data_IF_406879610898
#
_entry.id   IF_406879610898
#
_cell.length_a   1.000
_cell.length_b   1.000
_cell.length_c   1.000
_cell.angle_alpha   90.00
_cell.angle_beta   90.00
_cell.angle_gamma   90.00
#
_symmetry.space_group_name_H-M   'P 1'
#
loop_
_entity.id
_entity.type
_entity.pdbx_description
1 polymer ?
#
# COMPACT_ATOMS: atom_id res chain seq x y z
N UNK A 1 -8.02 -25.19 -0.88
CA UNK A 1 -8.78 -25.30 -2.18
C UNK A 1 -10.16 -24.17 -1.79
N UNK A 2 -10.54 -23.20 -2.42
CA UNK A 2 -11.95 -22.46 -1.87
C UNK A 2 -12.17 -22.17 -2.76
N UNK A 3 -14.09 -22.27 -2.56
CA UNK A 3 -15.05 -22.37 -3.97
C UNK A 3 -15.02 -20.54 -4.32
N UNK A 4 -15.20 -20.06 -5.46
CA UNK A 4 -15.07 -18.57 -5.91
C UNK A 4 -16.75 -18.58 -5.53
N UNK A 5 -17.73 -19.02 -5.34
CA UNK A 5 -19.06 -18.56 -4.20
C UNK A 5 -18.55 -17.87 -2.77
N UNK A 6 -17.66 -18.41 -2.27
CA UNK A 6 -17.06 -17.90 -1.11
C UNK A 6 -16.32 -16.99 -1.03
N UNK A 7 -15.63 -16.27 -2.19
CA UNK A 7 -15.25 -14.97 -2.22
C UNK A 7 -15.59 -14.01 -1.35
N UNK A 8 -14.62 -13.24 -0.48
CA UNK A 8 -14.48 -11.89 0.07
C UNK A 8 -13.73 -11.05 -0.38
N UNK A 9 -13.99 -9.85 0.34
CA UNK A 9 -12.72 -8.97 -0.23
C UNK A 9 -11.68 -8.77 0.71
N UNK A 10 -10.64 -8.93 0.13
CA UNK A 10 -8.76 -9.19 1.12
C UNK A 10 -9.00 -10.52 1.27
N UNK A 11 -9.59 -11.52 0.85
CA UNK A 11 -9.37 -12.75 0.66
C UNK A 11 -8.08 -13.11 -0.51
N UNK A 12 -6.79 -13.94 0.11
CA UNK A 12 -5.64 -14.36 -0.99
C UNK A 12 -5.99 -15.34 -1.70
N UNK A 13 -5.56 -15.81 -3.23
CA UNK A 13 -6.21 -16.60 -3.83
C UNK A 13 -4.81 -17.19 -4.75
N UNK A 14 -4.62 -18.31 -4.83
CA UNK A 14 -3.47 -18.37 -5.97
C UNK A 14 -4.34 -19.31 -7.34
N UNK A 15 -3.90 -18.69 -8.70
CA UNK A 15 -4.39 -18.75 -9.69
C UNK A 15 -3.23 -18.94 -11.07
N UNK A 16 -3.18 -20.14 -11.33
CA UNK A 16 -2.14 -20.10 -12.55
C UNK A 16 -1.15 -19.72 -12.18
N UNK A 17 -0.50 -19.74 -10.90
CA UNK A 17 0.36 -19.71 -9.95
C UNK A 17 0.99 -18.45 -9.62
N UNK A 18 -0.12 -17.54 -10.02
CA UNK A 18 -0.09 -15.79 -9.31
C UNK A 18 -0.40 -15.50 -7.75
N UNK A 19 -0.26 -14.96 -7.19
CA UNK A 19 -0.76 -14.96 -5.96
C UNK A 19 -1.62 -13.55 -6.13
N UNK A 20 -2.76 -13.54 -5.85
CA UNK A 20 -4.03 -11.84 -5.91
C UNK A 20 -4.98 -12.62 -4.60
N UNK A 21 -4.56 -10.69 -4.36
CA UNK A 21 -6.12 -10.07 -3.74
C UNK A 21 -7.32 -10.28 -4.62
N UNK A 22 -8.31 -10.50 -3.84
CA UNK A 22 -9.57 -10.13 -4.49
C UNK A 22 -9.74 -8.70 -4.01
N UNK A 23 -9.71 -7.93 -4.76
CA UNK A 23 -10.51 -6.28 -4.15
C UNK A 23 -11.79 -6.37 -4.21
N UNK A 24 -12.60 -6.99 -5.70
CA UNK A 24 -13.91 -6.94 -5.82
C UNK A 24 -14.43 -8.07 -6.47
N UNK A 25 -15.28 -8.74 -6.77
CA UNK A 25 -16.31 -9.68 -6.89
C UNK A 25 -18.06 -9.73 -7.12
N UNK A 26 -18.77 -10.18 -8.01
CA UNK A 26 -20.12 -10.33 -8.62
C UNK A 26 -20.05 -11.24 -8.80
N UNK A 27 -21.25 -11.80 -7.88
CA UNK A 27 -22.49 -13.22 -8.49
C UNK A 27 -22.97 -12.89 -9.75
N UNK A 28 -23.26 -13.43 -11.14
CA UNK A 28 -24.09 -13.25 -12.02
C UNK A 28 -24.93 -14.65 -11.97
N UNK A 29 -25.90 -14.13 -12.15
CA UNK A 29 -26.99 -15.31 -12.64
C UNK A 29 -27.43 -14.95 -13.96
N UNK A 30 -27.27 -15.12 -15.31
CA UNK A 30 -27.95 -14.66 -16.49
C UNK A 30 -29.43 -15.92 -16.40
N UNK A 31 -30.13 -14.72 -17.10
CA UNK A 31 -31.17 -15.63 -17.63
C UNK A 31 -31.02 -17.01 -18.42
N UNK A 32 -30.50 -17.45 -18.86
CA UNK A 32 -29.32 -17.58 -20.07
C UNK A 32 -28.05 -18.30 -19.83
N UNK A 33 -27.99 -19.56 -19.32
CA UNK A 33 -26.14 -19.66 -19.38
C UNK A 33 -25.98 -20.21 -18.08
N UNK A 34 -24.95 -20.39 -17.64
CA UNK A 34 -24.56 -21.06 -16.49
C UNK A 34 -24.33 -19.41 -15.32
N UNK A 35 -24.53 -19.66 -14.14
CA UNK A 35 -23.77 -18.40 -13.54
C UNK A 35 -22.32 -18.16 -13.01
N UNK A 36 -22.06 -17.27 -13.05
CA UNK A 36 -20.23 -17.33 -13.17
C UNK A 36 -20.58 -16.11 -11.58
N UNK A 37 -18.99 -15.94 -11.31
CA UNK A 37 -18.61 -15.25 -10.34
C UNK A 37 -17.56 -14.36 -11.33
N UNK A 38 -17.62 -12.91 -11.31
CA UNK A 38 -16.87 -11.87 -11.81
C UNK A 38 -15.83 -11.26 -10.63
N UNK A 39 -14.64 -11.59 -11.35
CA UNK A 39 -13.74 -10.87 -9.80
C UNK A 39 -12.22 -9.51 -10.09
N UNK A 40 -12.35 -8.79 -9.54
CA UNK A 40 -11.22 -7.81 -9.79
C UNK A 40 -10.37 -8.09 -8.59
N UNK A 41 -9.27 -8.56 -9.24
CA UNK A 41 -7.99 -9.44 -8.28
C UNK A 41 -6.71 -8.85 -8.43
N UNK A 42 -5.93 -8.39 -7.36
CA UNK A 42 -4.85 -7.61 -7.83
C UNK A 42 -3.81 -8.40 -7.00
N UNK A 43 -3.02 -8.79 -8.18
CA UNK A 43 -1.42 -9.17 -8.53
C UNK A 43 -0.81 -8.36 -7.25
N UNK A 44 0.07 -9.48 -6.31
CA UNK A 44 0.44 -9.02 -5.25
C UNK A 44 2.34 -9.27 -5.62
N UNK A 45 2.29 -9.64 -6.64
CA UNK A 45 3.94 -9.90 -7.27
C UNK A 45 4.15 -8.61 -7.88
N UNK A 46 3.50 -7.50 -8.64
CA UNK A 46 3.58 -7.09 -9.81
C UNK A 46 2.62 -5.65 -9.98
N UNK A 47 1.76 -6.04 -8.52
CA UNK A 47 0.62 -4.74 -8.53
C UNK A 47 -0.54 -4.55 -9.45
N UNK A 48 -0.74 -5.64 -10.31
CA UNK A 48 -1.40 -5.37 -11.34
C UNK A 48 -2.76 -5.57 -10.90
N UNK A 49 -3.88 -5.00 -11.21
CA UNK A 49 -5.10 -5.54 -10.93
C UNK A 49 -5.83 -6.05 -11.96
N UNK A 50 -6.18 -7.06 -12.75
CA UNK A 50 -6.97 -7.48 -13.59
C UNK A 50 -8.45 -8.20 -13.06
N UNK A 51 -9.39 -8.03 -13.99
CA UNK A 51 -10.25 -8.98 -13.78
C UNK A 51 -10.48 -10.38 -14.52
N UNK A 52 -11.18 -11.24 -13.53
CA UNK A 52 -11.39 -12.97 -13.99
C UNK A 52 -12.76 -13.03 -13.96
N UNK A 53 -13.01 -14.17 -14.47
CA UNK A 53 -14.28 -14.90 -14.22
C UNK A 53 -14.34 -16.14 -13.90
N UNK A 54 -14.91 -16.65 -12.89
CA UNK A 54 -14.65 -18.16 -12.94
C UNK A 54 -16.64 -18.32 -13.33
N UNK A 55 -16.34 -19.86 -13.23
CA UNK A 55 -17.72 -20.52 -12.96
C UNK A 55 -18.18 -20.59 -11.59
N UNK A 56 -19.27 -20.54 -11.50
CA UNK A 56 -20.16 -20.95 -9.98
C UNK A 56 -19.50 -21.89 -9.66
N UNK A 57 -19.09 -22.12 -8.70
CA UNK A 57 -18.90 -23.45 -7.92
C UNK A 57 -17.25 -23.79 -7.88
N UNK A 58 -16.81 -23.12 -8.82
CA UNK A 58 -15.03 -23.42 -9.46
C UNK A 58 -14.46 -23.40 -8.07
N UNK A 59 -13.48 -24.00 -7.95
CA UNK A 59 -12.44 -23.97 -6.87
C UNK A 59 -11.27 -23.46 -7.28
N UNK A 60 -10.53 -22.84 -6.73
CA UNK A 60 -9.07 -22.23 -6.59
C UNK A 60 -8.33 -22.53 -5.61
N UNK A 61 -6.78 -22.61 -5.31
CA UNK A 61 -6.23 -22.47 -4.37
C UNK A 61 -6.48 -21.50 -3.52
N UNK A 62 -6.16 -20.92 -2.50
CA UNK A 62 -6.27 -20.64 -1.29
C UNK A 62 -4.72 -19.84 -1.08
N UNK A 63 -4.28 -19.05 -1.28
CA UNK A 63 -2.88 -18.69 -0.40
C UNK A 63 -3.05 -17.94 0.55
N UNK A 64 -2.07 -18.19 1.98
CA UNK A 64 -1.66 -18.37 2.97
C UNK A 64 -0.62 -17.02 3.21
N UNK A 65 -1.12 -15.83 3.28
CA UNK A 65 0.14 -15.29 3.23
C UNK A 65 0.60 -14.72 5.13
N UNK A 66 1.82 -14.59 4.96
CA UNK A 66 2.84 -14.25 6.17
C UNK A 66 2.70 -12.53 6.32
N UNK A 67 2.13 -12.04 7.38
CA UNK A 67 2.43 -10.94 7.95
C UNK A 67 3.40 -10.71 9.33
N UNK A 68 4.55 -10.12 9.10
CA UNK A 68 5.05 -9.88 10.75
C UNK A 68 5.78 -8.66 10.56
N UNK A 69 6.02 -7.97 11.49
CA UNK A 69 6.34 -6.34 11.94
C UNK A 69 7.80 -6.57 12.08
N UNK A 70 8.29 -5.39 11.64
CA UNK A 70 10.11 -5.47 11.22
C UNK A 70 9.90 -3.25 11.28
N UNK A 71 10.93 -3.57 11.68
CA UNK A 71 11.55 -2.11 11.67
C UNK A 71 12.35 -1.54 10.71
N UNK A 72 12.18 -0.55 10.41
CA UNK A 72 12.89 0.01 9.33
C UNK A 72 13.80 0.69 9.62
N UNK A 73 14.82 0.77 9.41
CA UNK A 73 16.49 1.19 10.68
C UNK A 73 17.47 2.02 9.39
N UNK A 74 17.42 2.03 8.44
CA UNK A 74 18.14 2.95 7.11
C UNK A 74 18.30 2.25 6.28
N UNK A 75 19.27 3.63 4.63
CA UNK A 75 19.17 3.43 3.69
C UNK A 75 20.55 3.16 3.66
N UNK A 76 21.50 1.95 2.77
CA UNK A 76 22.52 2.02 1.91
C UNK A 76 22.43 1.96 0.93
N UNK A 77 22.74 3.20 0.25
CA UNK A 77 22.61 3.24 -1.02
C UNK A 77 21.54 2.83 -1.61
N UNK A 78 21.14 2.10 -2.75
CA UNK A 78 20.29 1.65 -3.12
C UNK A 78 19.02 0.33 -2.28
N UNK A 79 20.11 0.21 -0.76
CA UNK A 79 19.17 -1.01 -0.38
C UNK A 79 18.61 -0.43 1.10
N UNK A 80 17.53 -0.83 1.61
CA UNK A 80 16.94 -0.43 2.83
C UNK A 80 16.85 -1.81 3.17
N UNK A 81 17.39 -1.24 4.41
CA UNK A 81 17.27 -2.29 5.96
C UNK A 81 16.43 -2.20 6.67
N UNK A 82 15.72 -3.33 7.48
CA UNK A 82 14.98 -4.05 8.13
C UNK A 82 15.42 -4.60 8.94
N UNK A 83 14.72 -4.74 10.20
CA UNK A 83 15.20 -6.10 11.30
C UNK A 83 13.61 -6.39 11.33
N UNK A 84 13.83 -7.55 11.55
CA UNK A 84 12.56 -8.42 12.46
C UNK A 84 12.72 -8.32 14.01
N UNK A 85 11.29 -7.60 14.39
CA UNK A 85 10.74 -7.29 15.84
C UNK A 85 10.64 -8.54 16.67
N UNK A 86 10.59 -9.59 16.21
CA UNK A 86 10.59 -10.72 17.13
C UNK A 86 12.27 -11.49 17.12
N UNK A 87 12.85 -11.74 15.95
CA UNK A 87 14.31 -12.52 15.83
C UNK A 87 15.42 -11.76 15.63
N UNK A 88 14.89 -10.21 15.51
CA UNK A 88 16.12 -8.95 15.12
C UNK A 88 16.62 -9.57 14.29
N UNK A 89 16.73 -10.43 13.60
CA UNK A 89 17.15 -10.54 11.99
C UNK A 89 17.20 -9.40 11.58
N UNK A 90 18.05 -9.24 10.27
CA UNK A 90 18.19 -8.14 9.63
C UNK A 90 18.42 -8.70 8.10
N UNK A 91 17.55 -7.98 7.07
CA UNK A 91 17.60 -7.95 5.68
C UNK A 91 17.21 -6.82 4.94
N UNK A 92 17.62 -6.63 3.97
CA UNK A 92 17.75 -5.54 3.07
C UNK A 92 16.51 -5.82 2.16
N UNK A 93 15.74 -4.33 1.17
CA UNK A 93 15.24 -4.70 0.11
C UNK A 93 15.36 -3.61 -0.98
N UNK A 94 15.34 -3.88 -2.02
CA UNK A 94 16.18 -2.91 -3.42
C UNK A 94 14.73 -1.85 -3.34
N UNK A 95 15.59 -0.53 -3.48
CA UNK A 95 14.52 0.39 -3.56
C UNK A 95 13.64 0.41 -4.85
N UNK A 96 13.77 -0.45 -6.11
CA UNK A 96 12.95 -0.48 -7.24
C UNK A 96 12.00 -1.70 -6.07
N UNK A 97 12.14 -2.12 -5.39
CA UNK A 97 11.09 -3.09 -4.55
C UNK A 97 10.05 -1.93 -3.81
N UNK A 98 10.56 -1.21 -3.29
CA UNK A 98 9.91 0.11 -2.42
C UNK A 98 9.38 1.41 -3.20
N UNK A 99 9.02 1.34 -4.66
CA UNK A 99 9.53 2.98 -4.94
C UNK A 99 8.23 3.59 -4.39
N UNK A 100 6.92 2.98 -4.10
CA UNK A 100 5.70 4.00 -3.48
C UNK A 100 5.95 4.13 -2.00
N UNK A 101 6.79 2.66 -0.88
CA UNK A 101 6.23 3.28 -0.12
C UNK A 101 8.05 4.11 0.98
N UNK A 102 8.71 4.44 -0.35
CA UNK A 102 9.90 4.67 0.35
C UNK A 102 9.25 6.81 0.62
N UNK A 103 8.31 7.23 -0.19
CA UNK A 103 7.43 8.10 -0.09
C UNK A 103 7.65 8.64 1.65
N UNK A 104 7.02 7.39 2.42
CA UNK A 104 6.48 7.18 3.85
C UNK A 104 7.77 6.52 4.52
N UNK A 105 8.54 5.91 3.97
CA UNK A 105 9.50 4.99 4.96
C UNK A 105 10.36 6.19 6.28
N UNK A 106 10.64 6.11 7.16
CA UNK A 106 11.41 6.82 7.92
C UNK A 106 12.08 5.97 8.89
N UNK A 107 13.56 6.25 9.34
CA UNK A 107 13.69 5.67 10.62
C UNK A 107 13.30 5.31 11.39
N UNK A 108 13.32 3.81 12.14
CA UNK A 108 12.77 3.23 13.26
C UNK A 108 11.41 2.99 12.81
N UNK A 109 10.72 3.15 12.00
CA UNK A 109 9.15 3.31 11.77
C UNK A 109 9.09 1.76 11.68
N UNK A 110 8.02 1.38 12.06
CA UNK A 110 7.31 -0.33 12.31
C UNK A 110 6.46 -0.20 11.38
N UNK A 111 6.85 -1.30 10.09
CA UNK A 111 5.64 -2.07 9.30
C UNK A 111 5.79 -3.13 8.77
N UNK A 112 4.65 -3.93 8.48
CA UNK A 112 4.49 -5.31 8.02
C UNK A 112 5.10 -5.78 7.09
N UNK A 113 6.13 -6.63 6.85
CA UNK A 113 6.29 -7.24 5.73
C UNK A 113 5.04 -8.41 5.36
N UNK A 114 4.86 -8.39 3.87
CA UNK A 114 4.26 -9.49 3.33
C UNK A 114 4.86 -10.41 2.73
N UNK A 115 5.09 -11.74 3.11
CA UNK A 115 5.58 -12.87 2.36
C UNK A 115 4.68 -14.07 1.81
N UNK A 116 4.58 -14.93 0.77
CA UNK A 116 4.53 -16.09 0.65
C UNK A 116 5.42 -17.28 0.80
N UNK A 117 5.11 -18.08 1.55
CA UNK A 117 6.13 -19.03 1.46
C UNK A 117 7.55 -19.35 0.93
N UNK A 118 7.90 -18.19 1.92
CA UNK A 118 9.31 -17.44 2.56
C UNK A 118 9.49 -16.35 1.07
N UNK A 119 9.15 -16.43 0.14
CA UNK A 119 8.82 -15.03 -0.64
C UNK A 119 8.28 -13.85 -0.36
N UNK A 120 9.39 -12.85 -0.37
CA UNK A 120 9.09 -11.19 0.52
C UNK A 120 8.24 -10.77 -0.85
N UNK A 121 6.96 -10.51 -0.48
CA UNK A 121 5.55 -9.98 -1.85
C UNK A 121 5.67 -7.96 -1.64
N UNK A 122 6.13 -7.68 -0.32
CA UNK A 122 6.22 -5.97 -0.45
C UNK A 122 5.84 -6.04 1.22
N UNK A 123 5.95 -4.32 1.50
CA UNK A 123 5.51 -4.23 2.82
C UNK A 123 4.10 -3.55 2.81
N UNK A 124 3.30 -3.73 4.33
CA UNK A 124 2.19 -2.50 4.69
C UNK A 124 2.46 -1.74 5.16
N UNK A 125 2.23 0.00 5.00
CA UNK A 125 2.23 0.51 5.80
C UNK A 125 0.66 0.71 6.64
N UNK A 126 1.23 1.62 7.34
CA UNK A 126 0.16 2.17 7.93
C UNK A 126 -0.61 3.26 7.17
N UNK A 127 -2.03 2.88 7.49
CA UNK A 127 -3.02 3.63 6.83
C UNK A 127 -2.42 5.06 6.39
N UNK A 128 -1.95 5.44 7.76
CA UNK A 128 -1.35 6.87 7.70
C UNK A 128 -0.22 6.94 8.70
N UNK A 129 0.61 8.23 8.04
CA UNK A 129 2.00 8.20 8.82
C UNK A 129 2.42 9.65 9.09
N UNK A 130 2.60 10.25 10.57
CA UNK A 130 3.41 11.40 10.56
C UNK A 130 4.33 11.74 9.45
N UNK A 131 4.94 12.67 8.94
CA UNK A 131 5.88 13.25 8.21
C UNK A 131 6.58 14.82 8.68
N UNK A 132 7.20 15.13 8.67
CA UNK A 132 7.64 16.49 9.04
C UNK A 132 7.83 17.02 7.91
N UNK A 133 7.51 18.85 7.44
CA UNK A 133 7.77 19.65 6.83
C UNK A 133 9.21 19.92 6.49
N UNK A 134 9.98 19.88 5.84
CA UNK A 134 11.47 20.39 5.59
C UNK A 134 11.10 21.60 4.68
N UNK A 135 10.60 21.94 3.53
CA UNK A 135 10.27 23.30 2.55
C UNK A 135 9.20 23.23 2.51
N UNK A 136 8.21 24.58 2.53
CA UNK A 136 7.13 25.23 2.23
C UNK A 136 7.30 26.07 1.21
N UNK A 137 6.35 26.27 0.32
CA UNK A 137 5.85 27.52 -0.31
C UNK A 137 5.46 28.49 0.27
N UNK A 138 6.37 29.78 -0.05
CA UNK A 138 5.59 30.77 1.08
C UNK A 138 4.17 31.22 0.78
N UNK A 139 3.26 31.65 1.76
CA UNK A 139 1.58 31.67 1.37
C UNK A 139 1.97 33.01 0.91
N UNK A 140 1.07 33.50 -0.19
CA UNK A 140 0.94 34.83 -1.16
C UNK A 140 -0.20 35.36 -0.67
N UNK A 141 0.13 36.54 -0.11
CA UNK A 141 -0.77 37.37 -0.15
C UNK A 141 -2.12 37.63 -0.86
N UNK A 142 -3.34 37.66 -0.90
CA UNK A 142 -4.32 37.88 -1.79
C UNK A 142 -4.67 36.59 -2.67
N UNK A 143 -4.19 36.02 -2.43
CA UNK A 143 -5.04 34.69 -2.81
C UNK A 143 -5.62 33.75 -2.12
N UNK A 144 -6.79 34.36 -1.53
CA UNK A 144 -7.64 33.85 -0.73
C UNK A 144 -9.19 32.99 -1.26
N UNK A 145 -8.88 32.35 -2.37
CA UNK A 145 -9.63 31.84 -3.13
C UNK A 145 -9.98 30.51 -2.61
N UNK A 146 -10.79 30.00 -1.72
CA UNK A 146 -11.61 29.07 -1.11
C UNK A 146 -10.41 27.42 -1.70
N UNK A 147 -10.52 26.85 -0.93
CA UNK A 147 -9.68 25.33 -1.32
C UNK A 147 -7.75 25.83 -1.22
N UNK A 148 -7.52 27.03 -1.77
CA UNK A 148 -6.30 27.72 -2.15
C UNK A 148 -5.31 26.74 -1.26
N UNK A 149 -4.38 25.96 -2.34
CA UNK A 149 -3.24 25.47 -1.06
C UNK A 149 -1.88 25.64 -2.06
N UNK A 150 -1.07 25.37 -1.32
CA UNK A 150 0.86 25.35 -1.72
C UNK A 150 1.72 24.03 -1.55
N UNK A 151 2.59 24.16 -2.20
CA UNK A 151 3.60 22.98 -2.01
C UNK A 151 4.47 22.60 -0.82
N UNK A 152 4.65 21.25 -0.17
CA UNK A 152 5.33 21.34 0.72
C UNK A 152 5.89 20.20 0.72
N UNK A 153 7.53 20.42 1.15
CA UNK A 153 7.80 19.07 0.91
C UNK A 153 8.64 18.14 2.30
N UNK A 154 8.38 16.85 1.88
CA UNK A 154 7.86 16.22 3.55
C UNK A 154 9.66 15.68 3.88
N UNK A 155 10.06 15.48 5.14
CA UNK A 155 11.25 14.71 5.31
C UNK A 155 11.46 13.82 4.68
N UNK A 156 10.42 12.60 3.84
CA UNK A 156 10.97 11.49 3.18
C UNK A 156 11.14 12.06 1.96
N UNK A 157 10.85 13.25 1.33
CA UNK A 157 11.58 13.75 -0.39
C UNK A 157 9.71 14.11 -0.97
N UNK A 158 8.70 13.00 -0.53
CA UNK A 158 7.29 13.51 -1.02
C UNK A 158 6.93 14.75 -0.79
N UNK A 159 6.43 15.71 -1.55
CA UNK A 159 5.84 16.65 -1.98
C UNK A 159 4.29 16.62 -2.38
N UNK A 160 3.91 17.26 -1.25
CA UNK A 160 2.39 17.51 -1.03
C UNK A 160 2.23 18.51 -0.91
N UNK A 161 0.23 18.76 -1.50
CA UNK A 161 -0.53 19.91 -1.53
C UNK A 161 -0.99 20.19 0.10
N UNK A 162 -0.57 21.09 0.51
CA UNK A 162 -1.71 21.50 2.36
C UNK A 162 -1.91 22.84 1.98
N UNK A 163 -2.55 22.96 3.20
CA UNK A 163 -3.19 24.29 3.45
C UNK A 163 -2.68 25.60 3.48
N UNK A 164 -2.75 26.54 3.16
CA UNK A 164 -1.89 28.00 3.22
C UNK A 164 -0.96 28.04 4.70
N UNK A 165 -1.43 27.82 5.40
CA UNK A 165 -1.32 28.36 7.17
C UNK A 165 -0.41 27.03 7.46
N UNK A 166 0.34 26.33 6.85
CA UNK A 166 1.03 24.75 7.06
C UNK A 166 2.37 25.52 6.55
N UNK A 167 3.45 25.31 7.57
CA UNK A 167 4.72 25.88 7.71
C UNK A 167 6.00 24.87 8.13
N UNK A 168 6.93 25.29 8.30
CA UNK A 168 8.17 24.83 8.01
C UNK A 168 8.18 23.95 9.66
N UNK A 169 8.44 22.62 9.48
CA UNK A 169 8.78 22.09 11.28
C UNK A 169 7.46 21.78 11.59
N UNK A 170 6.20 22.02 10.71
CA UNK A 170 4.99 21.05 10.91
C UNK A 170 4.86 19.81 11.13
N UNK A 171 4.59 19.15 11.47
CA UNK A 171 3.96 17.22 11.34
C UNK A 171 2.63 17.52 10.83
N UNK A 172 2.90 16.45 10.02
CA UNK A 172 1.55 16.39 9.07
C UNK A 172 0.99 14.81 8.46
N UNK A 173 -0.26 14.35 9.49
CA UNK A 173 -0.47 13.38 9.08
C UNK A 173 -0.97 13.24 7.44
N UNK A 174 0.11 11.82 6.53
CA UNK A 174 -0.12 11.79 5.22
C UNK A 174 -0.75 10.54 5.03
N UNK A 175 -1.75 10.12 3.93
CA UNK A 175 -2.58 8.95 3.94
C UNK A 175 -1.60 8.27 3.18
N UNK A 176 -1.09 6.94 3.80
CA UNK A 176 -0.34 6.22 2.80
C UNK A 176 -0.88 5.42 1.61
N UNK A 177 -1.92 5.59 0.94
CA UNK A 177 -2.59 5.45 -0.29
C UNK A 177 -2.36 5.94 -1.08
N UNK A 178 -2.53 7.48 -0.95
CA UNK A 178 -2.88 8.39 -2.18
C UNK A 178 -1.28 9.32 -1.99
N UNK A 179 -0.97 8.72 -0.93
CA UNK A 179 0.10 10.29 -0.81
C UNK A 179 -0.46 11.47 -0.44
N UNK A 180 -1.30 12.07 0.14
CA UNK A 180 -1.93 13.37 0.16
C UNK A 180 -2.40 13.32 1.69
N UNK A 181 -1.90 15.11 1.95
CA UNK A 181 -1.87 15.16 3.20
C UNK A 181 -3.92 15.24 4.07
N UNK A 182 -3.64 15.06 5.28
CA UNK A 182 -4.97 14.14 5.89
C UNK A 182 -5.67 15.92 6.51
N UNK A 183 -4.21 16.22 8.07
CA UNK A 183 -4.20 17.05 8.93
C UNK A 183 -3.20 17.23 9.31
N UNK A 184 -2.75 18.43 10.43
CA UNK A 184 -2.14 18.56 11.16
C UNK A 184 -1.89 17.48 12.32
N UNK A 185 -0.35 16.97 12.34
CA UNK A 185 -0.88 15.82 13.53
C UNK A 185 -1.12 16.44 14.86
#
# INVERSE_FOLDING_TARGET
MISVNDFKTGLTVEVDGDIFTVLDFQHVKPGKGAAFVRSKLKNLRNGNTVERTFRAGETIGRAIIENRAVQYLYASGSEHVFMDNQTYDQFSLEADQLEWELNFLKENMTVNIVSYQGELLGINLPTSVELKVVESEPSVKGNTAQGATKSAKLETGLTVQVPLFIDENDVLLIDTREGKYISRA
#
